data_IF_731258065823
#
_entry.id   IF_731258065823
#
_cell.length_a   1.000
_cell.length_b   1.000
_cell.length_c   1.000
_cell.angle_alpha   90.00
_cell.angle_beta   90.00
_cell.angle_gamma   90.00
#
_symmetry.space_group_name_H-M   'P 1'
#
loop_
_entity.id
_entity.type
_entity.pdbx_description
1 polymer ?
#
# COMPACT_ATOMS: atom_id res chain seq x y z
N UNK A 1 -12.26 47.69 44.38
CA UNK A 1 -11.00 46.99 42.87
C UNK A 1 -11.56 45.77 42.89
N UNK A 2 -12.69 45.15 41.83
CA UNK A 2 -12.14 44.00 40.85
C UNK A 2 -11.60 42.68 41.56
N UNK A 3 -12.17 41.54 41.36
CA UNK A 3 -13.12 41.07 40.28
C UNK A 3 -13.13 39.31 40.95
N UNK A 4 -14.24 38.91 41.13
CA UNK A 4 -15.03 37.75 40.92
C UNK A 4 -13.90 36.35 40.03
N UNK A 5 -13.83 35.78 40.39
CA UNK A 5 -13.58 34.36 39.72
C UNK A 5 -13.87 33.25 40.51
N UNK A 6 -14.27 32.03 40.72
CA UNK A 6 -14.81 31.33 39.49
C UNK A 6 -14.60 29.94 39.53
N UNK A 7 -15.58 28.70 40.42
CA UNK A 7 -15.24 27.28 40.67
C UNK A 7 -15.44 27.07 38.90
N UNK A 8 -14.65 26.18 38.62
CA UNK A 8 -14.51 25.30 37.21
C UNK A 8 -14.74 23.69 37.53
N UNK A 9 -16.14 23.16 36.93
CA UNK A 9 -16.01 21.88 37.02
C UNK A 9 -15.97 21.09 36.11
N UNK A 10 -15.43 20.05 35.98
CA UNK A 10 -14.56 19.82 34.61
C UNK A 10 -15.70 19.52 33.65
N UNK A 11 -15.79 19.52 32.18
CA UNK A 11 -16.41 18.38 31.14
C UNK A 11 -15.69 17.96 30.39
N UNK A 12 -15.76 16.78 29.99
CA UNK A 12 -15.73 16.35 28.79
C UNK A 12 -14.57 16.24 28.17
N UNK A 13 -13.71 15.39 27.48
CA UNK A 13 -12.45 15.10 26.44
C UNK A 13 -13.06 14.46 25.68
N UNK A 14 -14.11 15.40 24.64
CA UNK A 14 -13.99 15.10 23.07
C UNK A 14 -13.05 14.35 22.63
N UNK A 15 -13.38 12.86 22.55
CA UNK A 15 -12.01 11.87 21.40
C UNK A 15 -12.15 12.50 20.09
N UNK A 16 -12.09 13.42 19.71
CA UNK A 16 -11.49 13.96 18.40
C UNK A 16 -10.99 12.88 17.44
N UNK A 17 -11.88 12.74 16.09
CA UNK A 17 -10.94 11.81 15.12
C UNK A 17 -9.40 12.40 14.68
N UNK A 18 -8.44 11.19 15.03
CA UNK A 18 -7.11 11.44 14.38
C UNK A 18 -7.52 11.77 13.30
N UNK A 19 -6.71 12.55 12.69
CA UNK A 19 -6.08 12.48 11.27
C UNK A 19 -4.75 11.98 11.42
N UNK A 20 -4.00 11.87 10.13
CA UNK A 20 -2.71 11.34 9.92
C UNK A 20 -1.85 12.55 11.56
N UNK A 21 -1.10 11.21 12.34
CA UNK A 21 -0.21 11.86 13.25
C UNK A 21 0.46 13.02 12.35
N UNK A 22 0.61 14.32 13.51
CA UNK A 22 0.73 15.76 13.03
C UNK A 22 2.04 15.80 12.63
N UNK A 23 3.35 15.01 12.92
CA UNK A 23 4.76 14.42 12.53
C UNK A 23 4.38 14.09 11.52
N UNK A 24 3.43 13.55 10.53
CA UNK A 24 3.84 12.77 8.90
C UNK A 24 3.64 14.12 8.11
N UNK A 25 2.85 14.73 8.33
CA UNK A 25 2.46 15.74 7.75
C UNK A 25 3.50 16.72 7.58
N UNK A 26 4.25 17.17 8.75
CA UNK A 26 4.93 17.79 9.13
C UNK A 26 6.43 18.02 8.27
N UNK A 27 6.53 16.32 8.45
CA UNK A 27 8.03 16.03 7.94
C UNK A 27 7.71 16.40 6.45
N UNK A 28 6.94 16.15 5.65
CA UNK A 28 6.72 15.79 4.34
C UNK A 28 6.47 17.33 3.54
N UNK A 29 6.42 18.55 4.49
CA UNK A 29 6.61 20.07 4.19
C UNK A 29 7.68 20.42 4.48
N UNK A 30 8.92 20.02 4.59
CA UNK A 30 10.09 20.87 4.66
C UNK A 30 10.43 21.18 3.45
N UNK A 31 10.14 22.65 2.78
CA UNK A 31 10.63 23.23 1.96
C UNK A 31 11.99 22.78 1.06
N UNK A 32 11.84 22.71 -0.69
CA UNK A 32 12.88 22.33 -1.07
C UNK A 32 13.86 23.44 -1.08
N UNK A 33 14.64 22.62 -0.62
CA UNK A 33 15.88 23.82 -0.81
C UNK A 33 16.39 24.45 -2.45
N UNK A 34 16.78 25.53 -2.73
CA UNK A 34 17.14 26.71 -3.95
C UNK A 34 17.56 25.63 -4.81
N UNK A 35 18.79 24.79 -4.57
CA UNK A 35 19.34 23.89 -5.79
C UNK A 35 18.61 22.79 -6.05
N UNK A 36 17.70 22.31 -5.49
CA UNK A 36 16.83 21.49 -5.97
C UNK A 36 15.33 21.60 -6.78
N UNK A 37 14.74 23.24 -6.34
CA UNK A 37 14.09 23.41 -6.57
C UNK A 37 13.57 23.54 -8.77
N UNK A 38 12.32 23.51 -8.70
CA UNK A 38 12.16 23.36 -10.54
C UNK A 38 12.93 22.40 -10.93
N UNK A 39 14.04 21.65 -10.22
CA UNK A 39 14.25 20.31 -11.23
C UNK A 39 13.14 19.07 -11.55
N UNK A 40 12.99 18.82 -12.95
CA UNK A 40 12.67 18.19 -13.90
C UNK A 40 12.97 16.95 -14.34
N UNK A 41 12.47 15.74 -14.61
CA UNK A 41 13.57 14.38 -15.23
C UNK A 41 13.36 15.12 -16.40
N UNK A 42 14.99 15.09 -16.85
CA UNK A 42 15.53 14.87 -18.25
C UNK A 42 15.29 13.36 -18.83
N UNK A 43 15.48 12.49 -18.19
CA UNK A 43 15.26 11.40 -18.50
C UNK A 43 13.99 10.32 -19.16
N UNK A 44 13.88 10.32 -20.18
CA UNK A 44 12.42 9.36 -20.72
C UNK A 44 12.45 8.38 -19.77
N UNK A 45 11.40 7.87 -19.58
CA UNK A 45 10.63 6.79 -18.59
C UNK A 45 10.08 5.73 -20.20
N UNK A 46 11.50 5.26 -20.80
CA UNK A 46 11.61 4.21 -21.63
C UNK A 46 12.14 3.17 -20.99
N UNK A 47 12.01 1.78 -21.77
CA UNK A 47 12.34 0.31 -21.63
C UNK A 47 13.88 0.47 -21.02
N UNK A 48 15.09 1.29 -21.36
CA UNK A 48 16.17 1.05 -21.06
C UNK A 48 16.27 1.86 -19.81
N UNK A 49 15.48 3.25 -19.51
CA UNK A 49 15.75 3.48 -18.44
C UNK A 49 14.94 3.06 -16.93
N UNK A 50 13.62 2.12 -17.19
CA UNK A 50 13.09 1.33 -16.55
C UNK A 50 14.36 0.36 -15.79
N UNK A 51 14.45 -0.39 -17.17
CA UNK A 51 16.06 -1.96 -16.77
C UNK A 51 16.77 -0.99 -15.54
N UNK A 52 17.53 0.20 -16.17
CA UNK A 52 18.26 0.78 -15.08
C UNK A 52 17.75 0.90 -13.69
N UNK A 53 17.07 1.53 -13.66
CA UNK A 53 16.11 2.10 -12.70
C UNK A 53 15.55 0.65 -11.40
N UNK A 54 15.13 -0.21 -12.11
CA UNK A 54 14.67 -1.58 -11.89
C UNK A 54 16.28 -2.28 -10.78
N UNK A 55 17.07 -2.54 -11.92
CA UNK A 55 18.81 -2.73 -11.15
C UNK A 55 18.96 -2.32 -10.11
N UNK A 56 19.39 -0.77 -10.20
CA UNK A 56 19.42 0.17 -9.19
C UNK A 56 18.59 0.06 -7.83
N UNK A 57 17.53 -0.01 -8.13
CA UNK A 57 16.44 -0.33 -7.02
C UNK A 57 16.40 -1.44 -6.63
N UNK A 58 16.47 -2.60 -6.99
CA UNK A 58 16.24 -3.85 -6.09
C UNK A 58 17.79 -3.56 -5.45
N UNK A 59 18.97 -3.18 -5.81
CA UNK A 59 20.20 -3.40 -5.07
C UNK A 59 20.20 -2.21 -4.01
N UNK A 60 19.61 -0.89 -4.07
CA UNK A 60 19.95 0.19 -3.13
C UNK A 60 18.80 0.01 -2.24
N UNK A 61 17.62 0.33 -2.76
CA UNK A 61 15.97 0.78 -2.36
C UNK A 61 15.56 -0.55 -1.47
N UNK A 62 15.11 -1.81 -2.28
CA UNK A 62 14.05 -3.16 -2.18
C UNK A 62 14.25 -3.14 -1.06
N UNK A 63 15.44 -3.79 -0.10
CA UNK A 63 15.60 -4.03 1.49
C UNK A 63 14.88 -2.98 2.24
N UNK A 64 14.62 -2.05 2.00
CA UNK A 64 13.65 -1.06 3.07
C UNK A 64 12.71 -0.70 2.40
N UNK A 65 12.43 -0.88 1.25
CA UNK A 65 11.14 -0.20 0.76
C UNK A 65 10.19 -1.52 -0.02
N UNK A 66 10.93 -2.79 0.08
CA UNK A 66 10.35 -4.15 -0.33
C UNK A 66 10.23 -3.64 -2.41
N UNK A 67 9.94 -4.81 -3.03
CA UNK A 67 10.01 -4.56 -4.15
C UNK A 67 9.36 -4.18 -4.89
N UNK A 68 7.59 -4.30 -4.22
CA UNK A 68 6.97 -3.27 -4.75
C UNK A 68 6.57 -2.02 -4.03
N UNK A 69 7.76 -1.24 -3.78
CA UNK A 69 7.89 -0.02 -2.95
C UNK A 69 6.84 0.32 -2.07
N UNK A 70 6.41 -0.92 -1.01
CA UNK A 70 4.97 -0.41 -0.04
C UNK A 70 5.81 0.17 1.29
N UNK A 71 7.29 -0.44 1.49
CA UNK A 71 7.81 0.44 3.17
C UNK A 71 7.68 -1.22 3.47
N UNK A 72 7.67 -2.27 2.90
CA UNK A 72 7.67 -3.47 3.82
C UNK A 72 8.72 -4.09 3.27
N UNK A 73 9.90 -3.64 3.18
CA UNK A 73 11.57 -4.39 2.78
C UNK A 73 11.98 -5.03 4.06
N UNK A 74 12.60 -6.32 4.25
CA UNK A 74 13.10 -6.53 5.72
C UNK A 74 13.74 -5.61 6.65
N UNK A 75 14.45 -4.87 5.99
CA UNK A 75 15.28 -3.84 6.80
C UNK A 75 14.57 -2.62 7.37
N UNK A 76 13.25 -2.53 6.40
CA UNK A 76 12.63 -1.08 7.13
C UNK A 76 11.42 -1.83 8.02
N UNK A 77 11.31 -3.00 8.34
CA UNK A 77 10.00 -3.49 9.67
C UNK A 77 10.17 -2.81 10.54
N UNK A 78 11.78 -2.89 11.38
CA UNK A 78 12.01 -2.11 13.04
C UNK A 78 12.38 -0.53 12.57
N UNK A 79 11.99 0.26 11.88
CA UNK A 79 12.26 1.39 11.38
C UNK A 79 11.25 2.51 11.90
N UNK A 80 11.60 3.40 12.99
CA UNK A 80 10.84 4.53 13.84
C UNK A 80 11.35 5.83 12.81
N UNK A 81 10.99 6.71 11.51
CA UNK A 81 9.44 6.16 11.19
C UNK A 81 9.98 5.05 10.07
N UNK A 82 8.85 4.59 9.81
CA UNK A 82 9.08 3.10 8.59
C UNK A 82 9.30 3.48 7.63
N UNK A 83 9.55 3.20 6.42
CA UNK A 83 9.93 3.50 5.46
C UNK A 83 8.09 3.59 4.63
N UNK A 84 8.30 4.71 3.85
CA UNK A 84 7.10 5.27 2.92
C UNK A 84 6.30 4.16 1.92
N UNK A 85 5.45 3.92 1.60
CA UNK A 85 4.93 3.86 0.49
C UNK A 85 5.25 4.40 -1.19
N UNK A 86 6.55 3.79 -1.14
CA UNK A 86 6.98 5.21 -2.37
C UNK A 86 6.63 4.82 -3.76
N UNK A 87 6.00 3.81 -3.99
CA UNK A 87 5.24 3.21 -5.32
C UNK A 87 3.99 4.04 -5.34
N UNK A 88 2.86 4.23 -4.21
CA UNK A 88 2.18 5.27 -4.32
C UNK A 88 2.28 6.77 -4.23
N UNK A 89 3.13 6.66 -3.21
CA UNK A 89 3.19 8.52 -2.83
C UNK A 89 4.16 9.19 -3.90
N UNK A 90 5.27 8.33 -4.60
CA UNK A 90 5.86 9.02 -6.10
C UNK A 90 4.70 9.84 -6.76
N UNK A 91 3.28 8.88 -7.14
CA UNK A 91 2.26 9.12 -7.96
C UNK A 91 2.18 11.00 -7.65
N UNK A 92 2.04 11.20 -6.56
CA UNK A 92 1.75 12.41 -5.89
C UNK A 92 2.73 13.60 -5.92
N UNK A 93 3.86 13.16 -5.76
CA UNK A 93 5.03 14.08 -5.19
C UNK A 93 5.81 14.40 -6.63
N UNK A 94 6.30 16.23 -6.45
CA UNK A 94 6.90 16.70 -7.54
C UNK A 94 8.22 15.88 -8.05
N UNK A 95 8.82 16.11 -9.04
CA UNK A 95 10.55 15.16 -9.80
C UNK A 95 11.12 15.87 -8.93
N UNK A 96 11.26 17.21 -8.69
CA UNK A 96 12.40 17.98 -7.64
C UNK A 96 11.87 17.85 -5.91
N UNK A 97 10.83 17.31 -5.63
CA UNK A 97 10.90 16.77 -3.82
C UNK A 97 11.58 15.04 -4.51
N UNK A 98 11.15 14.28 -5.12
CA UNK A 98 11.99 13.01 -5.14
C UNK A 98 13.21 13.17 -5.10
N UNK A 99 13.84 13.95 -6.32
CA UNK A 99 15.22 14.04 -6.85
C UNK A 99 16.21 14.46 -5.63
N UNK A 100 15.62 15.55 -4.33
CA UNK A 100 15.90 15.68 -3.55
C UNK A 100 15.85 14.77 -2.31
N UNK A 101 14.80 13.97 -1.92
CA UNK A 101 14.87 12.65 -1.53
C UNK A 101 15.84 11.90 -1.37
N UNK A 102 16.17 11.06 -2.59
CA UNK A 102 16.57 10.63 -2.66
C UNK A 102 18.35 11.04 -2.33
N UNK A 103 18.33 12.08 -3.28
CA UNK A 103 20.08 12.62 -2.94
C UNK A 103 20.34 13.14 -1.99
N UNK A 104 19.56 13.95 -1.01
CA UNK A 104 20.19 13.95 0.38
C UNK A 104 19.50 12.81 1.69
N UNK A 105 18.84 11.95 1.55
CA UNK A 105 18.14 11.02 2.22
C UNK A 105 17.38 11.19 2.81
N UNK A 106 17.38 10.63 4.28
CA UNK A 106 16.42 11.04 5.40
C UNK A 106 16.59 11.56 6.72
N UNK A 107 18.34 11.79 6.58
CA UNK A 107 18.44 12.49 7.82
C UNK A 107 17.53 13.60 8.20
N UNK A 108 17.44 14.85 7.25
CA UNK A 108 16.42 15.75 7.55
C UNK A 108 14.95 15.84 7.65
N UNK A 109 14.75 14.22 7.91
CA UNK A 109 13.11 13.62 7.95
C UNK A 109 13.25 13.13 9.04
N UNK A 110 14.50 12.89 9.75
CA UNK A 110 14.71 11.86 11.01
C UNK A 110 14.08 10.28 10.66
N UNK A 111 14.50 9.77 9.38
CA UNK A 111 14.75 8.67 8.95
C UNK A 111 15.96 8.44 8.30
N UNK A 112 16.73 6.81 8.67
CA UNK A 112 17.30 6.20 8.01
C UNK A 112 17.82 6.19 6.79
N UNK A 113 17.35 6.68 5.80
CA UNK A 113 17.37 6.52 4.58
C UNK A 113 19.05 7.22 3.94
N UNK A 114 19.73 6.57 3.53
CA UNK A 114 21.49 7.31 2.84
C UNK A 114 21.10 8.24 2.57
N UNK A 115 22.08 9.50 1.82
CA UNK A 115 22.00 9.85 1.26
C UNK A 115 22.63 9.30 -0.33
N UNK A 116 21.98 9.48 -1.42
CA UNK A 116 22.58 8.98 -2.74
C UNK A 116 23.08 9.77 -3.13
N UNK A 117 23.54 10.58 -3.50
CA UNK A 117 23.97 12.12 -4.19
C UNK A 117 25.67 11.61 -4.69
N UNK A 118 26.22 11.11 -3.96
CA UNK A 118 27.68 10.18 -3.66
C UNK A 118 28.25 9.12 -3.94
N UNK A 119 26.78 8.19 -4.88
CA UNK A 119 26.60 7.02 -4.47
C UNK A 119 26.32 6.88 -5.84
N UNK A 120 24.97 7.81 -6.45
CA UNK A 120 24.52 6.92 -7.66
C UNK A 120 24.60 8.80 -8.50
N UNK A 121 25.26 8.69 -9.76
CA UNK A 121 24.55 9.67 -11.10
C UNK A 121 23.36 10.66 -11.08
N UNK A 122 23.32 11.69 -11.42
CA UNK A 122 21.70 12.09 -11.90
C UNK A 122 21.18 11.71 -12.18
N UNK A 123 21.75 10.98 -13.61
CA UNK A 123 21.11 9.88 -14.50
C UNK A 123 20.47 8.79 -13.73
N UNK A 124 21.39 8.38 -12.97
CA UNK A 124 21.20 6.77 -12.00
C UNK A 124 20.05 7.16 -11.09
N UNK A 125 19.74 8.32 -10.94
CA UNK A 125 18.75 8.73 -9.57
C UNK A 125 17.44 8.75 -10.79
N UNK A 126 17.48 9.27 -11.40
CA UNK A 126 16.09 10.04 -12.61
C UNK A 126 15.66 8.75 -12.87
N UNK A 127 16.48 7.63 -13.50
CA UNK A 127 15.97 6.19 -13.68
C UNK A 127 15.37 5.51 -12.70
N UNK A 128 16.03 5.81 -11.17
CA UNK A 128 15.22 5.35 -9.79
C UNK A 128 13.92 5.40 -9.85
N UNK A 129 13.60 6.98 -10.07
CA UNK A 129 12.79 7.73 -10.07
C UNK A 129 11.31 7.14 -11.20
N UNK A 130 11.76 7.59 -12.41
CA UNK A 130 11.15 6.38 -13.63
C UNK A 130 10.31 4.93 -13.12
N UNK A 131 11.63 4.03 -12.47
CA UNK A 131 11.18 3.07 -12.13
C UNK A 131 9.91 2.89 -10.99
N UNK A 132 10.43 3.91 -10.25
CA UNK A 132 9.39 3.89 -8.60
C UNK A 132 8.02 4.41 -8.90
N UNK A 133 7.74 5.35 -9.88
CA UNK A 133 6.82 5.99 -10.28
C UNK A 133 5.57 4.71 -11.62
N UNK A 134 6.71 4.15 -12.52
CA UNK A 134 6.26 2.52 -13.24
C UNK A 134 5.30 2.03 -11.88
N UNK A 135 5.97 1.24 -11.06
CA UNK A 135 5.54 0.82 -9.63
C UNK A 135 4.41 1.26 -9.30
N UNK A 136 4.24 2.37 -9.18
CA UNK A 136 3.00 2.81 -8.59
C UNK A 136 1.77 3.20 -9.70
N UNK A 137 1.96 3.12 -10.66
CA UNK A 137 1.45 3.23 -11.88
C UNK A 137 0.81 1.83 -12.37
N UNK A 138 1.06 0.76 -12.26
CA UNK A 138 1.31 -0.72 -12.39
C UNK A 138 1.79 -1.02 -14.01
N UNK A 139 2.72 0.22 -14.46
CA UNK A 139 3.57 -0.35 -15.88
C UNK A 139 4.58 -1.03 -15.38
N UNK A 140 5.51 -1.74 -14.53
CA UNK A 140 6.12 -2.54 -14.22
C UNK A 140 5.64 -3.60 -13.20
N UNK A 141 6.19 -4.78 -13.53
CA UNK A 141 6.04 -5.56 -12.15
C UNK A 141 7.36 -5.84 -11.12
N UNK A 142 7.08 -5.65 -9.65
CA UNK A 142 8.02 -5.96 -9.09
C UNK A 142 8.80 -6.88 -8.64
N UNK A 143 10.44 -7.32 -8.67
CA UNK A 143 10.52 -8.38 -8.43
C UNK A 143 9.98 -9.09 -7.37
N UNK A 144 10.08 -10.57 -6.84
CA UNK A 144 9.24 -11.26 -6.06
C UNK A 144 9.83 -11.93 -5.06
N UNK A 145 11.33 -10.85 -4.38
CA UNK A 145 12.24 -11.12 -3.51
C UNK A 145 12.58 -10.72 -2.33
N UNK A 146 11.82 -9.26 -2.34
CA UNK A 146 11.93 -8.41 -1.03
C UNK A 146 10.82 -7.75 -0.30
N UNK A 147 9.88 -7.80 0.48
CA UNK A 147 8.73 -7.63 0.58
C UNK A 147 7.88 -8.23 0.22
N UNK A 148 6.47 -7.88 0.38
CA UNK A 148 5.21 -8.86 -0.06
C UNK A 148 4.16 -8.41 -0.56
N UNK A 149 4.21 -7.01 -0.97
CA UNK A 149 2.58 -6.08 -1.52
C UNK A 149 3.00 -5.72 -2.74
N UNK A 150 2.60 -6.92 -4.08
CA UNK A 150 2.51 -6.14 -5.20
C UNK A 150 0.97 -5.33 -5.41
N UNK A 151 1.00 -3.90 -6.79
CA UNK A 151 0.05 -3.40 -6.58
C UNK A 151 -0.51 -4.19 -8.32
N UNK A 152 -0.28 -5.47 -8.90
CA UNK A 152 -0.32 -6.01 -10.08
C UNK A 152 -1.55 -6.79 -9.87
N UNK A 153 -2.68 -6.76 -10.70
CA UNK A 153 -3.94 -7.11 -10.97
C UNK A 153 -3.41 -8.58 -11.29
N UNK A 154 -2.97 -8.71 -12.16
CA UNK A 154 -2.68 -10.54 -12.29
C UNK A 154 -1.62 -10.96 -11.82
N UNK A 155 -0.87 -10.39 -11.00
CA UNK A 155 -0.50 -10.99 -9.74
C UNK A 155 -1.01 -11.34 -8.77
N UNK A 156 -2.28 -10.23 -8.46
CA UNK A 156 -3.04 -10.91 -7.29
C UNK A 156 -3.93 -11.68 -7.48
N UNK A 157 -4.22 -11.94 -9.00
CA UNK A 157 -5.33 -12.87 -9.75
C UNK A 157 -4.46 -14.60 -9.26
N UNK A 158 -2.72 -14.15 -9.87
CA UNK A 158 -2.27 -15.60 -9.17
C UNK A 158 -1.85 -15.95 -7.64
N UNK A 159 -1.64 -14.97 -7.28
CA UNK A 159 -1.43 -15.59 -5.75
C UNK A 159 -3.08 -16.04 -5.16
N UNK A 160 -4.21 -14.94 -5.99
CA UNK A 160 -5.47 -15.86 -4.83
C UNK A 160 -5.48 -17.26 -5.39
N UNK A 161 -5.33 -17.22 -6.70
CA UNK A 161 -5.25 -18.86 -6.95
C UNK A 161 -4.37 -19.64 -7.08
N UNK A 162 -3.18 -19.51 -6.42
CA UNK A 162 -1.68 -20.02 -5.89
C UNK A 162 -2.38 -20.71 -4.51
N UNK A 163 -2.97 -19.89 -3.70
CA UNK A 163 -3.60 -20.22 -1.97
C UNK A 163 -5.08 -21.18 -2.38
N UNK A 164 -5.74 -21.16 -3.25
CA UNK A 164 -6.93 -21.96 -3.03
C UNK A 164 -6.46 -22.98 -3.82
N UNK A 165 -5.14 -23.20 -4.61
CA UNK A 165 -4.65 -24.30 -4.82
C UNK A 165 -3.81 -25.35 -3.61
N UNK A 166 -3.03 -24.25 -3.18
CA UNK A 166 -2.93 -24.81 -2.06
C UNK A 166 -4.00 -25.36 -0.58
N UNK A 167 -4.89 -24.60 -0.50
CA UNK A 167 -5.99 -25.12 -0.04
C UNK A 167 -6.59 -26.55 -0.57
N UNK A 168 -6.77 -26.92 -1.65
CA UNK A 168 -7.07 -28.22 -2.21
C UNK A 168 -5.92 -29.29 -2.09
N UNK A 169 -5.08 -28.82 -2.07
CA UNK A 169 -3.53 -29.49 -1.97
C UNK A 169 -3.73 -30.51 -0.72
N UNK A 170 -3.82 -29.23 0.06
CA UNK A 170 -3.97 -29.69 2.20
C UNK A 170 -5.75 -30.26 2.53
N UNK A 171 -6.40 -30.66 1.31
CA UNK A 171 -7.43 -31.26 1.60
C UNK A 171 -8.07 -30.22 2.56
N UNK A 172 -7.81 -28.66 3.00
CA UNK A 172 -8.65 -27.83 3.37
C UNK A 172 -10.11 -27.32 2.73
N UNK A 173 -9.99 -27.46 1.90
CA UNK A 173 -11.07 -27.09 0.81
C UNK A 173 -11.10 -28.30 -0.73
N UNK A 174 -12.16 -28.41 -1.01
CA UNK A 174 -12.30 -29.11 -2.54
C UNK A 174 -12.30 -27.90 -3.69
N UNK A 175 -11.96 -29.21 -4.84
CA UNK A 175 -11.72 -28.16 -6.36
C UNK A 175 -13.06 -27.14 -6.41
N UNK A 176 -14.26 -27.56 -6.19
CA UNK A 176 -15.73 -26.87 -6.53
C UNK A 176 -15.89 -25.45 -5.48
N UNK A 177 -15.24 -26.10 -4.34
CA UNK A 177 -15.56 -24.68 -3.15
C UNK A 177 -14.28 -23.73 -3.65
N UNK A 178 -13.19 -24.11 -4.28
CA UNK A 178 -12.39 -22.96 -4.76
C UNK A 178 -12.92 -22.15 -5.72
N UNK A 179 -13.29 -23.25 -7.30
CA UNK A 179 -14.41 -22.26 -7.47
C UNK A 179 -15.52 -21.40 -7.40
N UNK A 180 -16.40 -21.65 -6.38
CA UNK A 180 -17.23 -20.98 -5.98
C UNK A 180 -16.57 -19.59 -4.76
N UNK A 181 -15.73 -19.90 -4.25
CA UNK A 181 -14.83 -19.12 -3.94
C UNK A 181 -14.60 -17.87 -4.60
N UNK A 182 -13.71 -18.26 -5.84
CA UNK A 182 -12.81 -17.29 -6.62
C UNK A 182 -14.60 -16.34 -7.32
N UNK A 183 -15.57 -17.10 -7.54
CA UNK A 183 -16.85 -16.45 -8.52
C UNK A 183 -17.40 -15.28 -7.33
N UNK A 184 -17.47 -16.11 -6.16
CA UNK A 184 -17.71 -14.89 -5.16
C UNK A 184 -16.80 -13.52 -4.70
N UNK A 185 -15.87 -14.08 -4.81
CA UNK A 185 -14.99 -13.56 -4.54
C UNK A 185 -14.60 -11.76 -5.92
N UNK A 186 -14.82 -12.33 -7.05
CA UNK A 186 -14.86 -11.50 -8.16
C UNK A 186 -16.11 -10.67 -8.38
N UNK A 187 -16.94 -11.13 -7.77
CA UNK A 187 -18.07 -9.92 -7.49
C UNK A 187 -18.19 -9.40 -6.36
N UNK A 188 -17.49 -9.42 -5.31
CA UNK A 188 -17.18 -8.52 -4.74
C UNK A 188 -16.41 -7.31 -5.02
N UNK A 189 -14.97 -7.76 -5.38
CA UNK A 189 -14.17 -7.16 -5.83
C UNK A 189 -15.05 -5.80 -6.88
N UNK A 190 -16.05 -6.88 -7.84
CA UNK A 190 -16.90 -5.47 -8.70
C UNK A 190 -17.91 -5.11 -7.75
N UNK A 191 -18.36 -5.70 -7.21
CA UNK A 191 -19.34 -4.64 -6.24
C UNK A 191 -18.46 -3.52 -5.71
N UNK A 192 -17.41 -3.54 -5.18
CA UNK A 192 -16.54 -2.92 -4.66
C UNK A 192 -15.84 -1.72 -5.13
N UNK A 193 -15.13 -1.96 -6.29
CA UNK A 193 -15.48 -0.94 -7.26
C UNK A 193 -16.31 -0.08 -7.67
N UNK A 194 -17.92 -0.62 -7.78
CA UNK A 194 -18.40 0.35 -8.38
C UNK A 194 -18.94 1.07 -6.99
N UNK A 195 -18.73 0.51 -5.85
CA UNK A 195 -19.50 1.29 -4.59
C UNK A 195 -18.52 1.84 -3.47
N UNK A 196 -17.03 2.25 -4.19
CA UNK A 196 -16.02 2.96 -3.40
C UNK A 196 -16.42 3.73 -2.39
N UNK A 197 -17.37 4.79 -2.94
CA UNK A 197 -18.05 5.69 -2.57
C UNK A 197 -19.00 5.52 -0.78
N UNK A 198 -19.73 4.45 -0.86
CA UNK A 198 -20.95 4.26 -0.40
C UNK A 198 -20.15 3.33 1.21
N UNK A 199 -18.95 2.62 0.57
CA UNK A 199 -17.88 1.66 1.36
C UNK A 199 -16.56 2.65 2.47
N UNK A 200 -17.05 3.48 1.77
CA UNK A 200 -15.61 4.87 2.76
C UNK A 200 -16.04 4.34 4.01
N UNK A 201 -17.33 4.73 4.56
CA UNK A 201 -17.52 4.84 5.89
C UNK A 201 -17.07 3.18 6.56
N UNK A 202 -16.61 2.12 5.70
CA UNK A 202 -16.52 0.69 6.33
C UNK A 202 -15.00 0.58 6.66
N UNK A 203 -13.91 1.61 5.91
CA UNK A 203 -12.79 1.51 5.87
C UNK A 203 -12.02 1.08 6.51
N UNK A 204 -12.15 1.19 7.76
CA UNK A 204 -12.19 1.20 9.80
C UNK A 204 -11.94 -0.76 10.06
N UNK A 205 -13.10 -0.85 9.22
CA UNK A 205 -13.63 -2.60 9.44
C UNK A 205 -13.61 -3.49 8.55
N UNK A 206 -13.03 -4.47 8.29
CA UNK A 206 -13.04 -4.97 6.79
C UNK A 206 -13.80 -6.21 7.05
N UNK A 207 -13.95 -6.90 8.14
CA UNK A 207 -15.16 -7.87 8.29
C UNK A 207 -16.64 -7.40 7.94
N UNK A 208 -16.70 -5.76 8.86
CA UNK A 208 -17.87 -5.41 8.22
C UNK A 208 -17.90 -4.72 7.25
N UNK A 209 -17.11 -4.61 6.20
CA UNK A 209 -17.64 -4.17 4.97
C UNK A 209 -18.01 -5.33 4.55
N UNK A 210 -17.06 -6.42 4.30
CA UNK A 210 -17.19 -7.69 3.68
C UNK A 210 -18.55 -8.56 3.63
N UNK A 211 -19.26 -8.23 5.23
CA UNK A 211 -20.27 -8.65 5.41
C UNK A 211 -21.74 -7.82 5.11
N UNK A 212 -21.33 -6.89 5.06
CA UNK A 212 -22.33 -5.36 4.21
C UNK A 212 -22.44 -5.66 2.70
N UNK A 213 -21.10 -5.99 2.00
CA UNK A 213 -21.00 -6.37 1.07
C UNK A 213 -21.94 -7.32 0.17
N UNK A 214 -21.92 -8.69 1.11
CA UNK A 214 -21.99 -10.40 0.78
C UNK A 214 -23.66 -9.80 0.95
N UNK A 215 -24.41 -9.36 1.74
CA UNK A 215 -25.76 -8.93 1.92
C UNK A 215 -26.81 -8.16 1.22
N UNK A 216 -25.57 -7.21 0.56
CA UNK A 216 -25.88 -6.50 -0.63
C UNK A 216 -26.18 -6.97 -1.80
N UNK A 217 -25.21 -8.40 -2.47
CA UNK A 217 -25.05 -8.90 -3.53
C UNK A 217 -26.04 -10.69 -3.46
N UNK A 218 -26.31 -10.61 -1.97
CA UNK A 218 -27.43 -11.45 -1.82
C UNK A 218 -29.00 -11.20 -1.95
N UNK A 219 -28.92 -9.75 -1.71
CA UNK A 219 -30.36 -8.95 -1.90
C UNK A 219 -30.21 -8.54 -3.14
N UNK A 220 -29.70 -8.24 -4.19
CA UNK A 220 -29.80 -8.32 -5.74
C UNK A 220 -29.82 -9.14 -6.76
N UNK A 221 -29.66 -10.50 -5.76
CA UNK A 221 -29.34 -11.75 -6.11
C UNK A 221 -28.69 -12.22 -7.26
N UNK A 222 -27.03 -11.08 -6.98
CA UNK A 222 -25.82 -11.76 -7.58
C UNK A 222 -25.40 -12.64 -7.22
N UNK A 223 -26.11 -13.52 -5.81
CA UNK A 223 -25.04 -14.39 -4.81
C UNK A 223 -26.54 -15.40 -4.57
N UNK A 224 -26.60 -16.59 -4.30
CA UNK A 224 -27.81 -17.16 -3.28
C UNK A 224 -27.37 -17.05 -1.78
N UNK A 225 -27.99 -17.14 -1.08
CA UNK A 225 -27.38 -16.92 0.61
C UNK A 225 -26.33 -18.33 0.87
N UNK A 226 -26.87 -19.54 0.27
CA UNK A 226 -26.24 -20.53 0.32
C UNK A 226 -24.75 -20.08 -0.16
N UNK A 227 -24.35 -19.19 -1.42
CA UNK A 227 -22.99 -19.12 -1.62
C UNK A 227 -22.44 -18.30 -0.80
N UNK A 228 -23.43 -17.01 -0.21
CA UNK A 228 -22.46 -16.62 1.25
C UNK A 228 -22.07 -17.33 2.16
N UNK A 229 -22.42 -17.83 2.18
CA UNK A 229 -22.32 -18.76 3.57
C UNK A 229 -21.24 -20.07 3.64
N UNK A 230 -21.20 -20.47 2.31
CA UNK A 230 -20.34 -21.39 1.93
C UNK A 230 -19.30 -19.94 1.60
N UNK A 231 -19.36 -19.34 1.38
CA UNK A 231 -17.88 -18.74 1.24
C UNK A 231 -17.03 -18.28 2.69
N UNK A 232 -18.14 -17.41 3.53
CA UNK A 232 -17.59 -17.94 4.27
C UNK A 232 -16.87 -18.81 5.41
N UNK A 233 -17.49 -19.67 5.24
CA UNK A 233 -17.02 -21.20 5.96
C UNK A 233 -15.40 -21.74 5.19
N UNK A 234 -15.69 -21.39 3.74
CA UNK A 234 -13.93 -21.65 3.24
C UNK A 234 -13.57 -20.79 3.80
N UNK A 235 -13.66 -19.22 3.85
CA UNK A 235 -12.58 -18.26 4.35
C UNK A 235 -12.00 -18.75 5.51
N UNK A 236 -13.20 -19.42 6.68
CA UNK A 236 -12.44 -19.53 7.93
C UNK A 236 -11.67 -20.80 8.25
N UNK A 237 -12.12 -21.99 7.02
CA UNK A 237 -11.02 -23.39 6.82
C UNK A 237 -9.75 -22.93 6.23
N UNK A 238 -9.56 -22.18 5.68
CA UNK A 238 -8.67 -21.29 4.67
C UNK A 238 -7.74 -20.71 5.83
N UNK A 239 -8.46 -19.94 6.55
CA UNK A 239 -7.49 -19.20 7.87
C UNK A 239 -7.22 -20.31 9.16
N UNK A 240 -7.83 -21.52 9.09
CA UNK A 240 -7.44 -22.21 10.39
C UNK A 240 -6.30 -23.33 9.42
N UNK A 241 -6.43 -23.28 8.37
CA UNK A 241 -4.97 -24.05 7.80
C UNK A 241 -4.01 -23.58 7.58
N UNK A 242 -3.87 -22.31 8.30
CA UNK A 242 -2.23 -20.97 8.09
C UNK A 242 -2.58 -20.91 6.77
N UNK A 243 -3.42 -21.08 5.78
CA UNK A 243 -3.43 -20.71 3.93
C UNK A 243 -3.80 -19.42 3.65
N UNK A 244 -4.94 -18.37 5.16
CA UNK A 244 -5.18 -17.08 5.04
C UNK A 244 -5.39 -16.73 6.23
N UNK A 245 -4.71 -15.16 6.43
CA UNK A 245 -4.56 -14.58 7.44
C UNK A 245 -5.46 -13.22 7.55
#
# INVERSE_FOLDING_TARGET
MRHRHGQDQGHGKGMGMGGPPEGMRERHQAPIPAEYQGKTNPIPADEDSLARGEAIYAQQCATCHGDGGMGDGPAGQNQDPAPAPIAHSSQMLSDSYLYWRISEGGAQFNTTMIAYKDILSDEEIWDVINYVRALGSGKVQPRRNMGGQAMDPNAKAQMHADMLAAGVEQGAITQDEAELFTAVHDKLEAYKEAHMEELRSFMGNPEEMQRAMLEALVKSGDITQEQADAFVDIHDRLAEAGIMQ
#
